data_IF_422746934968
#
_entry.id   IF_422746934968
#
_cell.length_a   1.000
_cell.length_b   1.000
_cell.length_c   1.000
_cell.angle_alpha   90.00
_cell.angle_beta   90.00
_cell.angle_gamma   90.00
#
_symmetry.space_group_name_H-M   'P 1'
#
loop_
_entity.id
_entity.type
_entity.pdbx_description
1 polymer ?
#
# COMPACT_ATOMS: atom_id res chain seq x y z
N UNK A 1 -2.73 6.88 40.39
CA UNK A 1 -2.65 6.16 39.43
C UNK A 1 -1.54 4.82 39.17
N UNK A 2 -1.38 3.89 39.52
CA UNK A 2 0.05 2.86 39.85
C UNK A 2 0.82 3.02 38.38
N UNK A 3 1.74 2.53 38.46
CA UNK A 3 2.77 2.47 37.35
C UNK A 3 2.58 1.41 36.38
N UNK A 4 2.33 0.63 37.27
CA UNK A 4 1.67 -0.02 35.56
C UNK A 4 0.33 0.61 35.18
N UNK A 5 -0.44 1.18 35.73
CA UNK A 5 -1.26 1.81 34.72
C UNK A 5 -0.38 2.63 33.55
N UNK A 6 0.21 3.56 34.11
CA UNK A 6 0.65 4.40 32.91
C UNK A 6 1.93 3.75 32.02
N UNK A 7 2.28 2.48 32.25
CA UNK A 7 3.04 1.92 31.34
C UNK A 7 1.84 0.93 30.55
N UNK A 8 0.91 0.64 31.00
CA UNK A 8 0.06 -0.07 29.52
C UNK A 8 -0.52 0.70 29.36
N UNK A 9 -0.81 1.75 29.71
CA UNK A 9 -0.91 2.96 28.75
C UNK A 9 -0.51 3.53 27.76
N UNK A 10 0.97 3.76 28.21
CA UNK A 10 1.84 4.40 26.90
C UNK A 10 1.82 2.79 26.08
N UNK A 11 1.71 1.80 26.63
CA UNK A 11 2.33 0.92 25.08
C UNK A 11 0.98 0.43 24.75
N UNK A 12 -0.25 0.72 24.83
CA UNK A 12 -1.63 1.22 24.27
C UNK A 12 -1.69 2.13 23.41
N UNK A 13 -0.80 3.17 23.72
CA UNK A 13 -0.94 4.46 22.36
C UNK A 13 0.29 4.17 21.76
N UNK A 14 1.05 3.32 21.87
CA UNK A 14 2.23 2.85 20.70
C UNK A 14 1.51 1.66 19.43
N UNK A 15 0.74 1.13 20.47
CA UNK A 15 0.39 0.04 19.56
C UNK A 15 -1.02 0.88 18.68
N UNK A 16 -1.88 1.92 18.93
CA UNK A 16 -2.79 2.88 18.30
C UNK A 16 -2.06 3.29 17.02
N UNK A 17 -0.58 3.91 17.73
CA UNK A 17 0.25 4.53 16.57
C UNK A 17 0.81 3.79 15.61
N UNK A 18 0.89 2.49 15.80
CA UNK A 18 1.18 1.36 14.85
C UNK A 18 -0.11 0.93 14.01
N UNK A 19 -0.95 0.63 14.25
CA UNK A 19 -1.92 0.43 13.59
C UNK A 19 -2.83 1.51 12.44
N UNK A 20 -2.55 3.06 12.97
CA UNK A 20 -2.44 3.91 12.00
C UNK A 20 -1.73 4.13 11.46
N UNK A 21 -0.17 3.70 11.36
CA UNK A 21 0.51 3.49 10.28
C UNK A 21 0.59 2.18 9.24
N UNK A 22 0.24 0.84 9.58
CA UNK A 22 -0.19 0.08 8.59
C UNK A 22 -1.70 0.66 7.67
N UNK A 23 -2.80 1.17 8.78
CA UNK A 23 -3.55 1.65 7.79
C UNK A 23 -3.07 2.41 6.37
N UNK A 24 -2.75 3.45 6.52
CA UNK A 24 -2.12 4.37 5.79
C UNK A 24 -1.57 3.71 4.69
N UNK A 25 -0.58 2.59 4.70
CA UNK A 25 0.36 2.09 4.05
C UNK A 25 -1.05 1.51 3.22
N UNK A 26 -1.90 0.71 3.96
CA UNK A 26 -2.88 -0.53 3.28
C UNK A 26 -3.68 0.47 2.09
N UNK A 27 -4.27 1.78 2.73
CA UNK A 27 -5.26 2.49 2.08
C UNK A 27 -4.17 2.87 0.75
N UNK A 28 -2.74 3.49 0.47
CA UNK A 28 -2.04 3.66 0.19
C UNK A 28 -1.79 2.15 -1.10
N UNK A 29 -1.82 1.30 -1.28
CA UNK A 29 -1.35 0.04 -1.42
C UNK A 29 -3.06 0.37 -2.29
N UNK A 30 -4.01 -0.16 -1.62
CA UNK A 30 -5.48 0.23 -2.58
C UNK A 30 -5.35 0.89 -3.71
N UNK A 31 -5.23 2.51 -3.03
CA UNK A 31 -5.03 2.79 -4.43
C UNK A 31 -4.86 2.73 -5.42
N UNK A 32 -3.25 2.20 -5.48
CA UNK A 32 -2.58 1.85 -6.42
C UNK A 32 -3.29 0.19 -7.15
N UNK A 33 -3.48 -0.27 -6.81
CA UNK A 33 -4.32 -1.52 -7.08
C UNK A 33 -5.47 -1.10 -7.87
N UNK A 34 -6.28 -0.04 -7.28
CA UNK A 34 -7.52 0.40 -8.59
C UNK A 34 -6.78 1.09 -9.61
N UNK A 35 -5.47 2.02 -9.45
CA UNK A 35 -4.36 2.31 -10.93
C UNK A 35 -4.77 1.25 -11.98
N UNK A 36 -4.13 0.20 -11.15
CA UNK A 36 -3.63 -1.18 -11.75
C UNK A 36 -4.84 -1.22 -12.70
N UNK A 37 -6.11 -1.68 -12.17
CA UNK A 37 -7.17 -2.27 -12.42
C UNK A 37 -7.60 -1.08 -13.47
N UNK A 38 -7.85 -0.02 -13.34
CA UNK A 38 -8.30 1.17 -14.18
C UNK A 38 -7.46 1.15 -15.53
N UNK A 39 -6.09 0.80 -15.72
CA UNK A 39 -5.59 0.68 -16.50
C UNK A 39 -5.33 -0.47 -17.65
N UNK A 40 -6.05 -1.89 -16.66
CA UNK A 40 -6.26 -2.78 -17.45
C UNK A 40 -8.00 -2.62 -18.09
N UNK A 41 -8.96 -2.35 -17.36
CA UNK A 41 -10.05 -1.95 -18.26
C UNK A 41 -10.34 -0.68 -19.55
N UNK A 42 -9.22 -0.19 -19.14
CA UNK A 42 -8.78 0.86 -20.38
C UNK A 42 -8.12 -0.10 -21.99
N UNK A 43 -7.37 -0.84 -21.26
CA UNK A 43 -6.55 -1.94 -22.08
C UNK A 43 -7.66 -2.85 -22.33
N UNK A 44 -8.73 -3.50 -22.50
CA UNK A 44 -10.00 -4.32 -22.62
C UNK A 44 -10.67 -3.52 -23.63
N UNK A 45 -11.03 -1.98 -23.13
CA UNK A 45 -11.94 -1.28 -24.04
C UNK A 45 -11.49 -0.93 -25.36
N UNK A 46 -10.58 -0.44 -25.54
CA UNK A 46 -9.53 0.34 -26.68
C UNK A 46 -8.72 -0.49 -27.38
N UNK A 47 -8.58 -0.66 -28.72
CA UNK A 47 -7.85 -1.51 -29.42
C UNK A 47 -6.53 -0.27 -29.27
N UNK A 48 -5.38 -0.93 -29.13
CA UNK A 48 -4.49 -0.24 -28.54
C UNK A 48 -3.26 -0.46 -29.42
N UNK A 49 -2.26 0.62 -29.48
CA UNK A 49 -1.16 0.62 -30.54
C UNK A 49 -0.20 -0.23 -29.55
N UNK A 50 1.09 -0.82 -30.59
CA UNK A 50 1.71 -1.10 -29.65
C UNK A 50 2.74 -0.05 -28.78
N UNK A 51 3.09 0.85 -28.99
CA UNK A 51 3.70 2.05 -28.44
C UNK A 51 2.60 2.06 -27.21
N UNK A 52 1.25 2.51 -27.21
CA UNK A 52 0.58 2.47 -25.86
C UNK A 52 0.41 1.35 -24.82
N UNK A 53 0.49 0.04 -25.46
CA UNK A 53 0.84 -1.14 -24.86
C UNK A 53 1.65 -1.00 -23.83
N UNK A 54 2.96 -0.94 -24.55
CA UNK A 54 4.30 -0.71 -24.07
C UNK A 54 4.07 0.21 -22.84
N UNK A 55 3.73 1.48 -23.23
CA UNK A 55 3.28 2.83 -21.95
C UNK A 55 2.95 2.19 -20.98
N UNK A 56 1.55 1.52 -20.98
CA UNK A 56 1.01 1.35 -19.80
C UNK A 56 1.34 -0.10 -19.59
N UNK A 57 2.04 -0.81 -19.62
CA UNK A 57 3.10 -2.01 -19.13
C UNK A 57 3.85 -1.24 -18.15
N UNK A 58 4.85 0.03 -19.05
CA UNK A 58 5.77 0.66 -17.97
C UNK A 58 4.71 1.32 -16.57
N UNK A 59 4.25 1.92 -17.00
CA UNK A 59 2.96 1.89 -15.87
C UNK A 59 2.50 1.01 -14.52
N UNK A 60 2.52 -0.03 -15.46
CA UNK A 60 2.07 -1.28 -14.29
C UNK A 60 3.19 -1.69 -13.71
N UNK A 61 4.14 -2.13 -14.21
CA UNK A 61 5.21 -2.49 -13.75
C UNK A 61 5.70 -1.18 -12.54
N UNK A 62 5.54 0.01 -12.83
CA UNK A 62 6.22 1.19 -11.82
C UNK A 62 5.26 0.91 -10.68
N UNK A 63 4.23 0.81 -10.81
CA UNK A 63 2.80 0.55 -9.46
C UNK A 63 3.29 -0.64 -9.29
N UNK A 64 3.77 -1.64 -10.08
CA UNK A 64 3.62 -2.98 -8.92
C UNK A 64 5.39 -2.54 -8.16
N UNK A 65 6.35 -1.88 -8.61
CA UNK A 65 7.35 -1.68 -7.72
C UNK A 65 6.88 -1.14 -6.65
N UNK A 66 6.11 0.16 -7.10
CA UNK A 66 5.39 0.88 -5.51
C UNK A 66 5.06 -0.19 -4.73
N UNK A 67 4.18 -0.70 -5.06
CA UNK A 67 3.38 -1.72 -3.85
C UNK A 67 4.02 -2.84 -3.30
N UNK A 68 5.03 -3.29 -4.11
CA UNK A 68 6.17 -3.84 -3.35
C UNK A 68 6.75 -3.74 -2.21
N UNK A 69 7.09 -2.65 -2.90
CA UNK A 69 8.31 -1.20 -1.65
C UNK A 69 7.18 -1.04 -0.44
N UNK A 70 5.87 -0.98 -0.29
CA UNK A 70 4.56 -0.60 0.56
C UNK A 70 4.66 -1.57 1.14
N UNK A 71 4.23 -3.03 0.81
CA UNK A 71 4.19 -4.31 1.34
C UNK A 71 5.26 -4.67 2.39
N UNK A 72 6.87 -4.27 1.72
CA UNK A 72 7.84 -4.50 2.73
C UNK A 72 7.78 -3.26 3.50
N UNK A 73 7.35 -2.94 3.95
CA UNK A 73 6.99 -1.57 5.04
C UNK A 73 5.58 -2.28 6.22
N UNK A 74 4.98 -2.80 6.03
CA UNK A 74 3.83 -3.30 6.35
C UNK A 74 4.25 -4.70 6.90
N UNK A 75 5.50 -5.29 6.75
CA UNK A 75 6.21 -6.59 7.67
C UNK A 75 7.43 -6.15 8.54
N UNK A 76 6.50 -5.52 9.70
CA UNK A 76 8.00 -5.46 10.55
C UNK A 76 8.21 -6.74 11.30
N UNK A 77 9.82 -7.54 10.96
CA UNK A 77 10.20 -8.39 11.86
C UNK A 77 9.08 -7.90 13.38
N UNK A 78 8.70 -8.70 13.73
CA UNK A 78 7.80 -9.34 14.53
C UNK A 78 9.20 -9.49 15.53
N UNK A 79 9.59 -8.77 16.57
CA UNK A 79 10.41 -8.83 17.43
C UNK A 79 9.97 -9.08 18.83
#
# INVERSE_FOLDING_TARGET
MDKDDQTHKKFLEEQIQWCKKQDHILVEIGTKLYEMKRIAEYSLEYELTLAETDRLNDQLHELKCKIQSLEKQLHPVVH
#
